data_IF_382875795978
#
_entry.id   IF_382875795978
#
_cell.length_a   1.000
_cell.length_b   1.000
_cell.length_c   1.000
_cell.angle_alpha   90.00
_cell.angle_beta   90.00
_cell.angle_gamma   90.00
#
_symmetry.space_group_name_H-M   'P 1'
#
loop_
_entity.id
_entity.type
_entity.pdbx_description
1 polymer ?
#
# COMPACT_ATOMS: atom_id res chain seq x y z
N UNK A 1 2.71 -11.79 -25.30
CA UNK A 1 2.77 -12.00 -24.08
C UNK A 1 3.22 -10.86 -23.69
N UNK A 2 2.18 -9.54 -23.40
CA UNK A 2 2.08 -8.45 -22.98
C UNK A 2 2.52 -8.38 -21.79
N UNK A 3 3.64 -8.25 -21.77
CA UNK A 3 4.25 -7.86 -19.80
C UNK A 3 3.22 -6.77 -19.70
N UNK A 4 2.31 -6.62 -18.53
CA UNK A 4 2.28 -5.82 -18.05
C UNK A 4 3.03 -4.55 -17.40
N UNK A 5 2.32 -3.75 -17.61
CA UNK A 5 3.48 -2.10 -17.04
C UNK A 5 3.86 -2.47 -15.35
N UNK A 6 5.56 -2.49 -15.55
CA UNK A 6 5.18 -2.47 -14.23
C UNK A 6 5.42 -0.89 -13.15
N UNK A 7 4.64 -0.61 -11.97
CA UNK A 7 4.68 0.10 -11.58
C UNK A 7 4.72 0.10 -9.86
N UNK A 8 5.30 1.11 -9.22
CA UNK A 8 5.11 1.00 -7.46
C UNK A 8 4.93 2.76 -7.37
N UNK A 9 3.83 2.59 -6.48
CA UNK A 9 3.56 3.82 -5.95
C UNK A 9 3.38 4.05 -4.48
N UNK A 10 4.25 4.93 -4.20
CA UNK A 10 4.49 5.58 -2.73
C UNK A 10 3.77 6.71 -2.22
N UNK A 11 3.04 6.36 -1.39
CA UNK A 11 1.95 7.51 -0.89
C UNK A 11 2.44 7.86 0.06
N UNK A 12 2.35 9.33 0.20
CA UNK A 12 2.51 10.04 1.41
C UNK A 12 1.67 11.46 1.54
N UNK A 13 0.70 11.58 2.90
CA UNK A 13 -0.40 12.12 2.36
C UNK A 13 -1.52 12.09 1.71
N UNK A 14 -1.77 13.15 1.21
CA UNK A 14 -2.72 13.00 -0.30
C UNK A 14 -1.58 13.01 -1.67
N UNK A 15 -0.49 12.82 -1.53
CA UNK A 15 -0.02 13.22 -2.65
C UNK A 15 0.85 11.52 -2.63
N UNK A 16 1.61 11.18 -3.99
CA UNK A 16 2.67 10.15 -4.53
C UNK A 16 3.83 10.48 -5.47
N UNK A 17 4.81 9.49 -4.91
CA UNK A 17 5.56 9.14 -5.74
C UNK A 17 5.23 8.16 -6.65
N UNK A 18 5.37 8.18 -8.07
CA UNK A 18 5.05 6.22 -8.93
C UNK A 18 6.26 6.42 -9.90
N UNK A 19 7.05 5.43 -9.55
CA UNK A 19 7.93 4.63 -10.78
C UNK A 19 7.13 3.41 -11.67
N UNK A 20 7.73 3.90 -12.60
CA UNK A 20 6.91 3.01 -13.83
C UNK A 20 8.10 2.50 -14.61
N UNK A 21 7.67 1.65 -15.47
CA UNK A 21 8.33 1.19 -16.55
C UNK A 21 7.70 2.04 -18.11
N UNK A 22 6.37 2.39 -17.82
CA UNK A 22 5.68 3.20 -19.11
C UNK A 22 4.95 4.44 -17.84
N UNK A 23 3.98 5.43 -19.24
CA UNK A 23 3.57 6.41 -18.73
C UNK A 23 2.18 6.24 -18.51
N UNK A 24 1.78 4.72 -19.07
CA UNK A 24 0.40 4.43 -18.97
C UNK A 24 0.19 4.60 -17.51
N UNK A 25 0.93 3.99 -17.13
CA UNK A 25 1.15 3.73 -15.37
C UNK A 25 0.50 5.23 -14.34
N UNK A 26 0.95 6.48 -15.34
CA UNK A 26 0.54 7.63 -14.32
C UNK A 26 -0.90 8.24 -15.03
N UNK A 27 -1.55 7.44 -15.75
CA UNK A 27 -2.78 8.08 -16.35
C UNK A 27 -4.23 8.15 -15.50
N UNK A 28 -4.34 9.32 -15.29
CA UNK A 28 -5.26 9.81 -14.27
C UNK A 28 -4.89 10.50 -13.03
N UNK A 29 -3.59 10.62 -12.65
CA UNK A 29 -2.99 11.56 -11.72
C UNK A 29 -3.09 12.76 -12.48
N UNK A 30 -3.88 13.81 -11.61
CA UNK A 30 -3.78 15.13 -11.81
C UNK A 30 -2.05 16.14 -10.92
N UNK A 31 -2.10 17.12 -11.08
CA UNK A 31 -0.61 18.03 -10.39
C UNK A 31 0.27 16.76 -10.60
N UNK A 32 0.70 16.64 -11.76
CA UNK A 32 1.80 14.97 -11.82
C UNK A 32 2.58 16.39 -12.66
N UNK A 33 4.13 15.71 -11.97
CA UNK A 33 5.59 16.46 -12.50
C UNK A 33 5.80 15.39 -12.82
N UNK A 34 6.57 14.99 -14.29
CA UNK A 34 8.06 14.19 -14.51
C UNK A 34 8.93 14.75 -14.17
N UNK A 35 9.67 13.71 -13.32
CA UNK A 35 11.62 13.71 -12.96
C UNK A 35 12.09 13.06 -13.88
N UNK A 36 13.46 13.23 -13.99
CA UNK A 36 14.63 12.39 -14.31
C UNK A 36 15.43 11.56 -12.75
N UNK A 37 16.20 10.23 -12.63
CA UNK A 37 16.64 9.27 -11.61
C UNK A 37 17.06 10.58 -10.90
N UNK A 38 18.06 11.20 -11.13
CA UNK A 38 18.86 11.96 -10.08
C UNK A 38 17.77 13.18 -9.35
N UNK A 39 16.54 13.32 -9.81
CA UNK A 39 15.82 13.85 -9.12
C UNK A 39 14.87 13.41 -7.96
N UNK A 40 14.85 11.66 -8.21
CA UNK A 40 13.79 11.04 -7.17
C UNK A 40 14.17 11.31 -5.84
N UNK A 41 15.16 11.50 -5.13
CA UNK A 41 15.15 12.26 -3.61
C UNK A 41 14.60 13.81 -3.83
N UNK A 42 15.31 14.47 -4.32
CA UNK A 42 14.74 15.96 -4.23
C UNK A 42 13.35 15.97 -4.31
N UNK A 43 12.52 15.22 -5.01
CA UNK A 43 11.26 15.36 -5.64
C UNK A 43 10.67 14.88 -4.16
N UNK A 44 10.99 13.39 -3.56
CA UNK A 44 10.15 13.00 -2.39
C UNK A 44 10.63 14.34 -0.99
N UNK A 45 11.54 14.57 -1.11
CA UNK A 45 11.41 15.63 -0.20
C UNK A 45 10.55 16.64 -0.29
N UNK A 46 10.17 17.55 -1.31
CA UNK A 46 8.91 18.26 -1.63
C UNK A 46 7.60 17.83 -1.36
N UNK A 47 7.56 16.73 -1.72
CA UNK A 47 6.53 15.63 -0.81
C UNK A 47 6.46 15.82 0.24
N UNK A 48 7.74 15.01 1.05
CA UNK A 48 7.59 15.70 2.32
C UNK A 48 7.31 16.43 2.96
N UNK A 49 7.89 17.88 2.41
CA UNK A 49 7.59 19.55 3.08
C UNK A 49 6.12 20.07 2.40
N UNK A 50 5.07 19.21 1.43
CA UNK A 50 4.45 19.84 0.96
C UNK A 50 3.58 19.77 1.68
N UNK A 51 2.29 20.78 2.43
CA UNK A 51 1.50 21.74 3.01
C UNK A 51 0.45 21.72 1.86
N UNK A 52 0.16 20.09 1.31
CA UNK A 52 -0.80 20.38 0.25
C UNK A 52 -2.45 20.69 0.70
N UNK A 53 -2.56 22.44 0.30
CA UNK A 53 -4.13 22.95 0.61
C UNK A 53 -5.08 22.22 -0.12
N UNK A 54 -4.88 20.87 -0.03
CA UNK A 54 -6.30 19.97 -0.69
C UNK A 54 -6.07 19.65 -2.20
N UNK A 55 -4.90 20.05 -2.51
CA UNK A 55 -4.74 19.14 -3.94
C UNK A 55 -3.28 18.39 -3.81
N UNK A 56 -3.47 17.40 -3.94
CA UNK A 56 -2.85 16.22 -4.18
C UNK A 56 -1.23 16.76 -5.26
N UNK A 57 0.08 16.19 -4.80
CA UNK A 57 0.75 16.35 -5.31
C UNK A 57 1.49 15.09 -5.81
N UNK A 58 1.80 14.69 -7.53
CA UNK A 58 2.37 13.50 -8.01
C UNK A 58 3.27 13.34 -8.47
N UNK A 59 4.29 13.37 -8.02
CA UNK A 59 5.69 12.81 -9.29
C UNK A 59 5.69 11.24 -9.64
N UNK A 60 5.98 11.17 -11.27
CA UNK A 60 6.24 10.32 -12.00
C UNK A 60 7.85 10.34 -12.64
N UNK A 61 8.41 9.16 -11.96
CA UNK A 61 9.47 8.60 -13.00
C UNK A 61 9.58 7.01 -13.65
N UNK A 62 9.80 7.60 -15.02
CA UNK A 62 9.55 6.66 -15.99
C UNK A 62 11.35 5.68 -15.90
N UNK A 63 11.45 4.50 -16.00
CA UNK A 63 12.83 4.11 -16.20
C UNK A 63 12.91 2.66 -16.45
N UNK A 64 13.50 1.98 -16.85
CA UNK A 64 13.74 0.90 -17.06
C UNK A 64 13.75 -0.37 -16.52
N UNK A 65 13.51 -0.33 -15.14
CA UNK A 65 13.69 -1.21 -14.18
C UNK A 65 13.22 -0.48 -12.53
N UNK A 66 11.70 -0.23 -12.82
CA UNK A 66 10.79 0.44 -11.59
C UNK A 66 11.48 -0.79 -9.97
N UNK A 67 11.36 -1.86 -10.64
CA UNK A 67 11.88 -2.80 -9.24
C UNK A 67 13.16 -2.60 -8.75
N UNK A 68 14.07 -2.23 -9.51
CA UNK A 68 15.64 -1.71 -9.06
C UNK A 68 15.81 -0.78 -7.95
N UNK A 69 14.89 0.61 -8.87
CA UNK A 69 14.40 1.60 -8.53
C UNK A 69 13.90 2.05 -6.77
N UNK A 70 12.46 1.16 -6.93
CA UNK A 70 12.15 1.31 -5.95
C UNK A 70 12.96 0.44 -4.89
N UNK A 71 13.72 -0.56 -4.54
CA UNK A 71 14.28 -1.07 -3.98
C UNK A 71 15.87 -0.50 -3.43
N UNK A 72 16.08 0.53 -4.05
CA UNK A 72 17.45 1.70 -4.12
C UNK A 72 16.41 2.90 -3.12
N UNK A 73 15.39 3.23 -3.61
CA UNK A 73 14.73 4.26 -2.75
C UNK A 73 14.92 3.65 -1.58
N UNK A 74 14.19 2.56 -1.11
CA UNK A 74 13.35 2.02 0.04
C UNK A 74 14.64 1.69 0.80
N UNK A 75 15.96 1.76 0.54
CA UNK A 75 17.31 1.75 1.75
C UNK A 75 17.42 2.80 2.52
N UNK A 76 17.10 4.24 2.00
CA UNK A 76 16.93 4.94 2.90
C UNK A 76 16.04 5.35 4.03
N UNK A 77 15.14 4.04 3.84
CA UNK A 77 13.98 4.09 5.33
C UNK A 77 13.82 2.82 6.04
N UNK A 78 13.70 3.03 7.19
CA UNK A 78 13.31 2.10 8.37
C UNK A 78 11.54 1.29 7.62
N UNK A 79 12.07 0.45 7.01
CA UNK A 79 11.21 -0.50 6.23
C UNK A 79 9.96 -1.47 7.56
N UNK A 80 8.58 -0.73 7.30
CA UNK A 80 7.75 -1.72 8.30
C UNK A 80 7.01 -2.50 7.29
N UNK A 81 6.94 -4.13 7.15
CA UNK A 81 6.65 -5.26 6.75
C UNK A 81 5.28 -5.34 7.24
N UNK A 82 4.05 -4.99 6.43
CA UNK A 82 3.01 -5.42 6.75
C UNK A 82 2.03 -6.04 5.68
N UNK A 83 0.61 -6.49 6.73
CA UNK A 83 0.16 -7.94 5.12
C UNK A 83 -1.69 -7.60 5.16
N UNK A 84 -2.52 -7.43 4.57
CA UNK A 84 -3.63 -7.06 4.93
C UNK A 84 -4.76 -8.10 3.73
N UNK A 85 -5.75 -7.90 4.18
CA UNK A 85 -6.68 -8.69 2.89
C UNK A 85 -8.13 -7.82 2.19
N UNK A 86 -8.25 -7.96 0.87
CA UNK A 86 -9.63 -7.67 0.26
C UNK A 86 -10.60 -9.12 0.45
N UNK A 87 -11.18 -8.81 1.71
CA UNK A 87 -12.23 -9.90 1.82
C UNK A 87 -13.76 -9.83 1.02
N UNK A 88 -13.67 -10.61 0.23
CA UNK A 88 -15.30 -10.99 -0.06
C UNK A 88 -16.14 -11.94 0.05
N UNK A 89 -17.51 -11.42 0.71
CA UNK A 89 -18.53 -12.58 1.41
C UNK A 89 -18.46 -13.07 -0.33
N UNK A 90 -20.11 -14.32 0.05
CA UNK A 90 -20.71 -14.34 -0.64
C UNK A 90 -21.80 -14.39 -1.60
N UNK A 91 -21.81 -12.55 -1.09
CA UNK A 91 -22.60 -12.09 -1.89
C UNK A 91 -21.81 -10.74 -2.64
N UNK A 92 -20.49 -11.23 -2.72
CA UNK A 92 -19.59 -10.10 -3.55
C UNK A 92 -19.11 -8.58 -2.48
N UNK A 93 -19.64 -8.64 -1.49
CA UNK A 93 -19.19 -7.83 -0.54
C UNK A 93 -18.20 -7.71 0.17
N UNK A 94 -17.39 -6.34 -0.19
CA UNK A 94 -16.02 -6.03 0.65
C UNK A 94 -16.05 -5.66 1.96
N UNK A 95 -15.31 -6.34 2.52
CA UNK A 95 -15.52 -6.28 3.98
C UNK A 95 -14.48 -5.00 4.56
N UNK A 96 -15.01 -4.29 4.89
CA UNK A 96 -14.44 -3.22 5.68
C UNK A 96 -14.09 -2.62 7.20
N UNK A 97 -13.17 -1.88 7.54
CA UNK A 97 -12.95 -1.86 8.77
C UNK A 97 -12.53 -0.21 8.82
N UNK A 98 -13.82 0.82 10.42
CA UNK A 98 -13.05 1.89 10.46
C UNK A 98 -12.73 2.36 11.25
N UNK A 99 -11.76 3.15 10.83
CA UNK A 99 -10.50 3.27 11.85
C UNK A 99 -10.52 4.87 11.96
N UNK A 100 -10.32 5.70 12.90
CA UNK A 100 -10.50 7.31 13.07
C UNK A 100 -10.72 7.91 12.19
N UNK A 101 -12.72 7.32 11.49
CA UNK A 101 -13.37 7.99 10.99
C UNK A 101 -13.01 7.60 10.05
N UNK A 102 -12.16 6.82 9.34
CA UNK A 102 -12.05 6.64 7.64
C UNK A 102 -12.44 5.16 7.57
N UNK A 103 -12.99 5.15 6.24
CA UNK A 103 -12.61 3.61 5.81
C UNK A 103 -11.34 2.55 5.15
N UNK A 104 -11.13 1.60 5.83
CA UNK A 104 -10.03 1.13 5.49
C UNK A 104 -9.98 -0.38 5.62
N UNK A 105 -8.97 -1.14 4.87
CA UNK A 105 -8.59 -2.68 4.55
C UNK A 105 -7.82 -2.83 5.62
N UNK A 106 -8.98 -4.39 6.70
CA UNK A 106 -7.92 -4.93 7.37
C UNK A 106 -5.92 -5.22 6.92
N UNK A 107 -5.90 -4.67 8.14
CA UNK A 107 -4.48 -5.30 7.44
C UNK A 107 -3.48 -4.61 8.97
N UNK A 108 -2.40 -5.46 9.03
CA UNK A 108 -1.46 -5.05 10.42
C UNK A 108 0.42 -5.15 10.45
N UNK A 109 0.93 -5.06 11.36
CA UNK A 109 2.51 -5.68 11.19
C UNK A 109 2.70 -7.11 10.70
N UNK A 110 3.42 -7.42 9.97
CA UNK A 110 4.09 -8.91 9.88
C UNK A 110 5.00 -9.17 11.63
N UNK A 111 4.97 -10.16 12.12
CA UNK A 111 5.85 -10.63 13.19
C UNK A 111 6.90 -11.19 13.19
N UNK A 112 7.74 -11.26 13.67
CA UNK A 112 8.83 -11.88 14.02
C UNK A 112 8.78 -13.65 13.35
N UNK A 113 9.14 -13.99 12.24
CA UNK A 113 9.16 -15.32 12.03
C UNK A 113 7.73 -16.05 11.42
N UNK A 114 7.01 -14.79 11.29
CA UNK A 114 5.63 -15.06 10.66
C UNK A 114 5.78 -14.53 8.89
N UNK A 115 5.53 -15.47 8.18
CA UNK A 115 5.13 -15.01 6.83
C UNK A 115 3.93 -14.40 6.15
N UNK A 116 3.97 -13.91 4.96
CA UNK A 116 2.99 -12.78 5.02
C UNK A 116 1.52 -13.46 4.80
N UNK A 117 1.07 -14.71 3.91
CA UNK A 117 -0.17 -14.93 3.96
C UNK A 117 -0.53 -15.21 5.54
N UNK A 118 0.24 -15.81 6.64
CA UNK A 118 0.05 -16.20 8.03
C UNK A 118 -0.43 -14.62 8.85
N UNK A 119 0.25 -13.97 8.40
CA UNK A 119 -0.10 -12.20 8.89
C UNK A 119 -1.18 -11.79 8.51
N UNK A 120 -1.47 -11.70 7.23
CA UNK A 120 -2.74 -10.85 6.21
C UNK A 120 -3.81 -11.80 7.29
N UNK A 121 -4.22 -13.35 7.46
CA UNK A 121 -4.98 -14.03 7.71
C UNK A 121 -5.05 -13.47 9.23
N UNK A 122 -4.16 -13.98 10.29
CA UNK A 122 -4.16 -13.57 11.45
C UNK A 122 -4.80 -11.97 11.63
N UNK A 123 -4.37 -10.59 10.84
CA UNK A 123 -4.63 -9.27 11.27
C UNK A 123 -6.01 -9.13 10.84
N UNK A 124 -6.50 -9.65 9.59
CA UNK A 124 -7.79 -9.76 9.04
C UNK A 124 -9.08 -10.37 10.20
N UNK A 125 -8.04 -11.23 11.01
CA UNK A 125 -8.99 -12.01 11.94
C UNK A 125 -9.28 -11.03 13.16
N UNK A 126 -8.05 -10.63 13.55
CA UNK A 126 -8.02 -9.85 14.75
C UNK A 126 -9.00 -8.48 14.75
N UNK A 127 -8.74 -7.75 13.47
CA UNK A 127 -9.47 -6.70 13.10
C UNK A 127 -10.96 -6.82 13.52
N UNK A 128 -11.61 -7.70 12.52
CA UNK A 128 -13.26 -7.73 12.01
C UNK A 128 -13.91 -9.43 12.84
N UNK A 129 -12.71 -10.10 13.58
CA UNK A 129 -13.29 -10.95 14.13
C UNK A 129 -14.18 -12.61 13.29
N UNK A 130 -13.88 -12.31 11.77
CA UNK A 130 -14.71 -13.20 11.08
C UNK A 130 -13.07 -14.67 11.47
N UNK A 131 -13.64 -15.48 11.46
CA UNK A 131 -12.95 -16.99 11.77
C UNK A 131 -13.07 -18.02 10.08
N UNK A 132 -13.72 -17.42 9.32
CA UNK A 132 -13.52 -18.55 8.10
C UNK A 132 -13.21 -18.04 6.56
N UNK A 133 -12.03 -17.70 6.74
CA UNK A 133 -11.22 -16.94 5.54
C UNK A 133 -10.43 -17.53 4.76
N UNK A 134 -10.44 -17.89 3.71
CA UNK A 134 -9.63 -18.28 2.26
C UNK A 134 -8.69 -17.84 1.63
N UNK A 135 -7.60 -17.37 1.84
CA UNK A 135 -6.74 -16.72 0.51
C UNK A 135 -6.90 -17.50 -0.76
N UNK A 136 -7.24 -16.57 -2.04
CA UNK A 136 -6.88 -17.17 -2.97
C UNK A 136 -6.33 -16.88 -3.67
N UNK A 137 -5.63 -15.49 -3.55
CA UNK A 137 -4.65 -15.10 -4.92
C UNK A 137 -3.60 -13.61 -3.87
N UNK A 138 -2.44 -13.60 -4.53
CA UNK A 138 -1.55 -12.17 -3.83
C UNK A 138 -2.20 -11.22 -5.09
N UNK A 139 -2.59 -10.00 -4.63
CA UNK A 139 -2.53 -8.53 -5.47
C UNK A 139 -1.58 -8.22 -5.58
N UNK A 140 -0.53 -8.10 -5.17
CA UNK A 140 0.39 -7.01 -4.74
C UNK A 140 0.52 -6.22 -3.55
N UNK A 141 1.27 -5.05 -3.68
CA UNK A 141 1.78 -3.99 -2.72
C UNK A 141 1.11 -2.80 -2.33
N UNK A 142 1.14 -2.26 -1.46
CA UNK A 142 1.50 -0.43 -2.03
C UNK A 142 2.64 -0.50 -0.61
N UNK A 143 2.55 1.01 -0.78
CA UNK A 143 3.97 1.67 0.03
C UNK A 143 3.52 3.06 0.59
N UNK A 144 3.19 3.37 1.67
CA UNK A 144 3.17 4.42 2.69
C UNK A 144 4.31 4.46 3.51
N UNK A 145 4.90 6.26 3.36
CA UNK A 145 5.61 6.65 4.03
C UNK A 145 4.91 7.70 5.08
N UNK A 146 5.39 7.57 6.15
CA UNK A 146 4.68 8.51 7.39
C UNK A 146 5.82 8.33 8.61
N UNK A 147 5.56 9.31 9.26
CA UNK A 147 6.09 9.75 10.55
C UNK A 147 5.62 8.99 11.71
N UNK A 148 6.42 8.67 12.35
CA UNK A 148 6.08 7.72 13.65
C UNK A 148 7.43 8.03 14.79
N UNK A 149 7.20 9.04 15.92
CA UNK A 149 7.96 9.22 16.77
C UNK A 149 9.55 10.15 16.39
N UNK A 150 9.05 10.90 15.24
CA UNK A 150 9.74 11.98 14.71
C UNK A 150 11.04 10.54 13.85
N UNK A 151 10.74 9.70 13.63
CA UNK A 151 11.16 8.86 12.59
C UNK A 151 10.49 8.68 11.16
N UNK A 152 10.36 8.65 10.35
CA UNK A 152 10.47 8.64 8.50
C UNK A 152 10.09 7.00 8.29
N UNK A 153 9.24 6.52 8.42
CA UNK A 153 9.17 5.12 8.05
C UNK A 153 8.54 4.59 6.89
N UNK A 154 8.87 3.54 6.11
CA UNK A 154 8.20 3.26 4.68
C UNK A 154 7.49 2.12 5.12
N UNK A 155 6.49 2.00 5.43
CA UNK A 155 5.28 0.83 5.29
C UNK A 155 4.68 0.00 3.72
N UNK A 156 5.44 -1.12 3.56
CA UNK A 156 5.52 -1.98 2.77
C UNK A 156 4.20 -2.88 3.36
N UNK A 157 2.40 -2.77 2.46
CA UNK A 157 1.58 -3.78 2.82
C UNK A 157 1.45 -5.01 1.64
N UNK A 158 1.64 -6.21 1.99
CA UNK A 158 1.10 -7.25 0.93
C UNK A 158 -0.07 -7.47 1.31
N UNK A 159 -1.17 -7.43 -0.10
CA UNK A 159 -2.70 -7.34 -0.01
C UNK A 159 -2.95 -9.23 -0.76
N UNK A 160 -3.80 -9.57 0.02
CA UNK A 160 -4.43 -10.86 -0.60
C UNK A 160 -5.79 -10.82 -0.84
N UNK A 161 -6.10 -11.40 -1.93
CA UNK A 161 -7.68 -11.56 -2.16
C UNK A 161 -7.93 -12.57 -1.40
N UNK A 162 -9.05 -12.42 -0.51
CA UNK A 162 -9.69 -13.44 0.51
C UNK A 162 -11.14 -13.35 0.22
N UNK A 163 -10.98 -14.57 0.57
CA UNK A 163 -12.77 -15.19 0.46
C UNK A 163 -13.51 -15.90 1.70
N UNK A 164 -14.26 -14.97 2.05
CA UNK A 164 -15.15 -15.57 3.65
C UNK A 164 -15.85 -16.73 3.36
N UNK A 165 -16.34 -17.33 4.02
CA UNK A 165 -17.62 -18.39 3.87
C UNK A 165 -18.12 -18.13 5.04
N UNK A 166 -18.04 -17.21 6.22
CA UNK A 166 -18.59 -17.37 7.22
C UNK A 166 -19.69 -15.67 7.28
N UNK A 167 -20.89 -16.16 8.46
CA UNK A 167 -22.04 -15.58 8.82
C UNK A 167 -21.18 -15.31 10.31
N UNK A 168 -20.02 -14.79 10.17
CA UNK A 168 -19.45 -14.09 11.81
C UNK A 168 -19.73 -12.93 12.06
N UNK A 169 -20.09 -12.58 13.25
CA UNK A 169 -20.25 -11.76 13.69
C UNK A 169 -19.28 -10.60 13.88
N UNK A 170 -19.20 -10.16 13.00
CA UNK A 170 -18.23 -9.16 13.21
C UNK A 170 -18.14 -8.25 14.22
N UNK A 171 -17.11 -8.81 14.92
CA UNK A 171 -16.21 -7.80 16.16
C UNK A 171 -15.37 -6.88 15.81
N UNK A 172 -15.24 -5.51 15.80
CA UNK A 172 -14.24 -4.59 15.09
C UNK A 172 -13.70 -4.56 16.91
N UNK A 173 -12.14 -4.75 16.39
CA UNK A 173 -11.15 -4.43 17.84
C UNK A 173 -11.24 -2.88 18.06
N UNK A 174 -11.56 -3.13 20.04
CA UNK A 174 -12.08 -1.61 20.79
C UNK A 174 -10.75 -1.15 20.75
#
# INVERSE_FOLDING_TARGET
MDMEAQSYKIYFNDGALVIADSPDALRGLSNLYFIGDDELQKSFKILLSSQNNGKPLHFGLICPDPKATILEFMEDFTVIQAAGGLVFNKEDQLLTIKRNGLWDLPKGKIERHEDQMAAALREVMEETGINMINISDKIGETYHVYYEDDMLLLKETHWYLMNSNGKGSLKPQV
#
